data_IF_058419324501
#
_entry.id   IF_058419324501
#
_cell.length_a   1.000
_cell.length_b   1.000
_cell.length_c   1.000
_cell.angle_alpha   90.00
_cell.angle_beta   90.00
_cell.angle_gamma   90.00
#
_symmetry.space_group_name_H-M   'P 1'
#
loop_
_entity.id
_entity.type
_entity.pdbx_description
1 polymer ?
#
# COMPACT_ATOMS: atom_id res chain seq x y z
N UNK A 1 52.45 3.87 47.23
CA UNK A 1 53.85 3.59 46.60
C UNK A 1 52.84 3.34 44.79
N UNK A 2 53.34 4.02 43.91
CA UNK A 2 54.00 5.57 43.19
C UNK A 2 53.25 6.42 42.57
N UNK A 3 52.20 7.58 42.42
CA UNK A 3 53.17 8.77 42.13
C UNK A 3 52.85 8.92 40.56
N UNK A 4 51.80 10.29 40.42
CA UNK A 4 52.49 11.48 40.06
C UNK A 4 52.74 11.37 38.54
N UNK A 5 52.52 12.45 38.11
CA UNK A 5 53.03 13.90 37.33
C UNK A 5 51.69 14.88 36.74
N UNK A 6 51.40 15.89 37.44
CA UNK A 6 51.95 17.31 37.43
C UNK A 6 52.40 17.34 36.10
N UNK A 7 51.52 18.21 35.87
CA UNK A 7 51.62 20.07 35.81
C UNK A 7 51.25 20.96 34.73
N UNK A 8 51.63 21.62 35.04
CA UNK A 8 50.28 22.91 34.37
C UNK A 8 50.47 23.98 33.49
N UNK A 9 49.93 24.77 33.35
CA UNK A 9 49.97 26.55 32.75
C UNK A 9 50.03 26.98 31.27
N UNK A 10 49.12 27.84 30.88
CA UNK A 10 49.00 29.01 31.21
C UNK A 10 47.56 29.72 30.71
N UNK A 11 46.88 30.74 31.64
CA UNK A 11 46.36 31.76 31.72
C UNK A 11 46.46 32.49 30.40
N UNK A 12 45.51 32.90 29.76
CA UNK A 12 45.34 34.54 28.73
C UNK A 12 44.14 34.66 28.12
N UNK A 13 43.17 35.65 29.36
CA UNK A 13 42.30 36.26 28.42
C UNK A 13 43.00 37.52 27.99
N UNK A 14 42.15 37.93 26.81
CA UNK A 14 41.92 39.24 26.49
C UNK A 14 40.48 39.41 25.76
N UNK A 15 39.68 40.36 26.61
CA UNK A 15 38.51 40.98 25.85
C UNK A 15 38.82 42.08 24.77
N UNK A 16 38.21 41.59 23.62
CA UNK A 16 38.09 42.68 22.76
C UNK A 16 37.05 42.75 21.72
N UNK A 17 36.12 43.68 21.69
CA UNK A 17 35.43 44.34 20.52
C UNK A 17 34.61 43.74 19.69
N UNK A 18 33.26 43.90 19.97
CA UNK A 18 32.17 44.01 18.77
C UNK A 18 32.84 44.99 17.39
N UNK A 19 32.50 43.94 16.44
CA UNK A 19 32.37 45.07 15.04
C UNK A 19 31.14 43.99 14.25
N UNK A 20 29.74 44.56 14.14
CA UNK A 20 28.80 44.43 13.33
C UNK A 20 29.14 43.97 11.81
N UNK A 21 28.75 43.15 11.32
CA UNK A 21 27.89 43.49 9.73
C UNK A 21 28.15 42.47 8.60
N UNK A 22 27.30 41.98 8.14
CA UNK A 22 27.30 41.31 6.61
C UNK A 22 27.25 40.13 6.63
N UNK A 23 26.16 39.53 6.06
CA UNK A 23 26.26 38.52 5.32
C UNK A 23 24.73 37.06 5.42
N UNK A 24 23.83 37.41 5.21
CA UNK A 24 22.45 36.71 5.41
C UNK A 24 22.99 35.60 4.14
N UNK A 25 23.64 34.83 4.13
CA UNK A 25 23.53 33.24 3.15
C UNK A 25 22.40 32.90 3.53
N UNK A 26 21.14 33.43 2.53
CA UNK A 26 19.86 32.78 2.21
C UNK A 26 20.28 31.24 1.75
N UNK A 27 20.26 30.63 2.46
CA UNK A 27 20.51 29.18 0.58
C UNK A 27 19.41 28.96 0.80
N UNK A 28 18.87 28.89 -0.42
CA UNK A 28 17.91 28.70 -1.53
C UNK A 28 18.06 27.33 -1.69
N UNK A 29 17.56 26.38 -0.48
CA UNK A 29 17.47 24.88 -0.79
C UNK A 29 15.97 25.23 -2.31
N UNK A 30 16.07 25.27 -3.48
CA UNK A 30 15.29 24.63 -4.15
C UNK A 30 15.43 23.15 -4.07
N UNK A 31 14.41 22.19 -3.13
CA UNK A 31 13.36 20.93 -3.25
C UNK A 31 12.91 21.02 -4.19
N UNK A 32 13.29 20.20 -5.53
CA UNK A 32 13.12 19.36 -6.57
C UNK A 32 12.13 18.68 -6.12
N UNK A 33 10.90 18.48 -6.21
CA UNK A 33 9.80 17.98 -6.13
C UNK A 33 10.27 16.93 -7.25
N UNK A 34 10.35 15.73 -7.46
CA UNK A 34 10.00 14.67 -8.37
C UNK A 34 8.98 14.69 -8.03
N UNK A 35 8.38 14.66 -9.51
CA UNK A 35 7.19 13.94 -9.38
C UNK A 35 6.86 12.42 -8.97
N UNK A 36 6.56 12.03 -8.07
CA UNK A 36 6.21 10.84 -7.85
C UNK A 36 5.10 10.45 -8.69
N UNK A 37 5.59 9.39 -9.99
CA UNK A 37 4.75 9.02 -10.86
C UNK A 37 4.79 7.86 -10.11
N UNK A 38 3.58 7.68 -9.83
CA UNK A 38 2.99 6.37 -9.35
C UNK A 38 3.47 5.26 -10.54
N UNK A 39 3.84 4.16 -10.40
CA UNK A 39 4.03 3.06 -11.71
C UNK A 39 2.99 2.65 -11.65
N UNK A 40 2.49 2.29 -13.19
CA UNK A 40 1.21 1.51 -13.42
C UNK A 40 0.97 -0.48 -12.22
N UNK A 41 -0.10 -0.05 -11.48
CA UNK A 41 -0.22 -1.75 -11.15
C UNK A 41 -0.21 -2.64 -12.13
N UNK A 42 0.73 -3.66 -11.64
CA UNK A 42 1.08 -4.89 -13.15
C UNK A 42 -0.42 -5.47 -12.41
N UNK A 43 -1.17 -5.60 -13.77
CA UNK A 43 -2.37 -6.57 -13.71
C UNK A 43 -2.41 -7.98 -13.01
N UNK A 44 -3.52 -8.51 -12.64
CA UNK A 44 -3.35 -9.93 -12.31
C UNK A 44 -4.49 -10.62 -12.84
N UNK A 45 -4.38 -12.20 -12.86
CA UNK A 45 -5.77 -12.90 -13.85
C UNK A 45 -5.71 -12.65 -15.10
N UNK A 46 -6.53 -13.25 -15.49
CA UNK A 46 -7.96 -13.83 -14.71
C UNK A 46 -7.16 -15.61 -14.47
N UNK A 47 -7.86 -15.45 -13.35
CA UNK A 47 -7.38 -16.62 -12.02
C UNK A 47 -8.17 -16.64 -11.10
N UNK A 48 -8.47 -18.67 -11.07
CA UNK A 48 -9.51 -18.71 -10.45
C UNK A 48 -8.27 -19.01 -8.62
N UNK A 49 -9.24 -18.59 -7.30
CA UNK A 49 -8.86 -18.50 -6.81
C UNK A 49 -10.29 -19.19 -5.54
N UNK A 50 -9.34 -20.18 -4.10
CA UNK A 50 -10.53 -20.32 -3.28
C UNK A 50 -9.63 -20.45 -2.02
N UNK A 51 -10.29 -20.01 -1.37
CA UNK A 51 -9.10 -19.86 0.30
C UNK A 51 -10.43 -19.90 1.38
N UNK A 52 -9.42 -19.67 2.56
CA UNK A 52 -11.18 -19.77 3.92
C UNK A 52 -10.43 -17.94 3.81
N UNK A 53 -11.64 -17.54 4.47
CA UNK A 53 -11.92 -16.51 5.11
C UNK A 53 -11.77 -15.77 6.44
N UNK A 54 -10.55 -15.16 6.57
CA UNK A 54 -9.97 -14.41 7.61
C UNK A 54 -10.97 -13.39 7.83
N UNK A 55 -11.44 -12.63 7.25
CA UNK A 55 -11.68 -11.00 7.04
C UNK A 55 -12.68 -10.55 5.93
N UNK A 56 -13.95 -10.16 6.37
CA UNK A 56 -14.55 -9.61 5.18
C UNK A 56 -14.93 -8.47 5.75
N UNK A 57 -14.64 -7.14 4.93
CA UNK A 57 -14.91 -6.18 5.31
C UNK A 57 -15.92 -5.26 4.02
N UNK A 58 -17.32 -4.80 4.02
CA UNK A 58 -18.11 -4.72 3.09
C UNK A 58 -17.61 -3.12 3.21
N UNK A 59 -17.91 -2.39 1.99
CA UNK A 59 -18.20 -0.58 1.97
C UNK A 59 -19.11 -0.36 0.94
N UNK A 60 -19.64 0.42 1.38
CA UNK A 60 -20.93 0.86 0.15
C UNK A 60 -19.96 1.49 -1.09
N UNK A 61 -21.10 1.78 -2.33
CA UNK A 61 -20.25 2.22 -3.66
C UNK A 61 -20.04 3.69 -3.12
N UNK A 62 -18.75 3.98 -3.71
CA UNK A 62 -18.28 5.76 -3.56
C UNK A 62 -18.06 6.62 -4.80
N UNK A 63 -18.30 7.76 -4.95
CA UNK A 63 -18.09 8.38 -5.94
C UNK A 63 -16.77 8.86 -5.62
N UNK A 64 -15.94 9.46 -6.41
CA UNK A 64 -14.73 10.56 -6.42
C UNK A 64 -14.67 11.35 -7.72
N UNK A 65 -14.67 12.62 -7.25
CA UNK A 65 -14.66 13.39 -8.47
C UNK A 65 -13.51 13.97 -8.95
N UNK A 66 -13.07 13.91 -10.22
CA UNK A 66 -12.06 14.21 -11.02
C UNK A 66 -11.08 15.06 -10.58
N UNK A 67 -10.19 15.05 -10.78
CA UNK A 67 -8.35 15.82 -10.55
C UNK A 67 -8.45 16.42 -11.92
N UNK A 68 -8.76 18.04 -11.88
CA UNK A 68 -7.95 18.28 -13.40
C UNK A 68 -6.66 18.38 -13.38
N UNK A 69 -6.52 17.86 -14.84
CA UNK A 69 -5.03 18.06 -15.09
C UNK A 69 -4.18 16.82 -14.57
N UNK A 70 -4.95 15.60 -14.07
CA UNK A 70 -4.00 14.36 -14.34
C UNK A 70 -4.71 13.87 -15.45
N UNK A 71 -4.31 12.69 -15.80
CA UNK A 71 -4.83 11.70 -16.81
C UNK A 71 -5.47 10.54 -16.39
N UNK A 72 -5.29 9.52 -17.30
CA UNK A 72 -6.28 8.35 -17.00
C UNK A 72 -7.03 8.27 -16.14
N UNK A 73 -8.23 7.80 -15.33
CA UNK A 73 -9.33 7.85 -14.71
C UNK A 73 -9.52 8.86 -13.30
N UNK A 74 -7.99 9.50 -13.33
CA UNK A 74 -7.48 9.81 -12.06
C UNK A 74 -8.12 11.40 -12.09
N UNK A 75 -8.29 12.17 -13.66
CA UNK A 75 -8.59 13.14 -14.29
C UNK A 75 -10.38 13.32 -14.59
N UNK A 76 -11.14 12.55 -14.24
CA UNK A 76 -12.29 11.89 -14.25
C UNK A 76 -12.95 11.65 -13.30
N UNK A 77 -14.63 11.97 -12.88
CA UNK A 77 -15.46 11.31 -11.88
C UNK A 77 -15.88 10.03 -12.07
N UNK A 78 -15.62 9.25 -11.32
CA UNK A 78 -15.67 7.83 -11.35
C UNK A 78 -16.17 7.62 -9.76
N UNK A 79 -16.98 6.28 -10.26
CA UNK A 79 -17.77 5.59 -9.28
C UNK A 79 -17.29 3.87 -9.08
N UNK A 80 -16.72 4.07 -7.38
CA UNK A 80 -16.27 2.47 -7.24
C UNK A 80 -17.69 1.52 -6.77
N UNK A 81 -18.09 0.66 -7.15
CA UNK A 81 -18.71 -0.16 -6.88
C UNK A 81 -19.08 -0.82 -5.29
N UNK A 82 -19.63 -0.86 -4.71
CA UNK A 82 -19.91 -1.40 -3.58
C UNK A 82 -19.08 -2.63 -3.57
N UNK A 83 -18.42 -2.92 -2.37
CA UNK A 83 -17.55 -4.60 -2.55
C UNK A 83 -16.74 -4.81 -1.09
N UNK A 84 -16.63 -5.66 -0.95
CA UNK A 84 -15.90 -6.46 -0.35
C UNK A 84 -14.53 -6.58 -0.22
N UNK A 85 -13.64 -5.98 0.92
CA UNK A 85 -12.21 -6.11 0.87
C UNK A 85 -12.49 -7.07 1.99
N UNK A 86 -11.37 -8.38 1.58
CA UNK A 86 -11.64 -9.86 1.49
C UNK A 86 -10.08 -10.68 1.56
N UNK A 87 -9.38 -11.00 3.03
CA UNK A 87 -8.47 -11.38 3.41
C UNK A 87 -8.52 -12.97 3.49
N UNK A 88 -8.02 -13.65 2.25
CA UNK A 88 -7.77 -15.39 2.22
C UNK A 88 -6.86 -15.50 2.50
N UNK A 89 -7.23 -16.79 3.31
CA UNK A 89 -5.73 -17.93 3.47
C UNK A 89 -5.89 -19.39 3.20
N UNK A 90 -5.04 -20.08 3.20
CA UNK A 90 -4.64 -21.24 2.60
C UNK A 90 -5.18 -21.36 1.31
N UNK A 91 -4.60 -20.14 0.59
CA UNK A 91 -5.03 -20.00 -0.84
C UNK A 91 -4.34 -21.09 -2.05
N UNK A 92 -5.42 -21.26 -2.89
CA UNK A 92 -4.83 -22.06 -4.15
C UNK A 92 -5.26 -21.74 -5.23
N UNK A 93 -5.00 -22.09 -6.54
CA UNK A 93 -5.65 -21.96 -7.94
C UNK A 93 -4.79 -20.28 -8.56
N UNK A 94 -4.00 -19.75 -7.85
CA UNK A 94 -3.05 -18.84 -8.18
C UNK A 94 -1.14 -19.20 -7.96
N UNK A 95 -0.63 -19.14 -8.76
CA UNK A 95 0.84 -18.74 -8.53
C UNK A 95 1.42 -17.37 -7.37
N UNK A 96 3.12 -17.84 -7.09
CA UNK A 96 2.90 -16.94 -6.63
C UNK A 96 2.98 -15.23 -6.45
N UNK A 97 3.27 -15.11 -8.21
CA UNK A 97 3.59 -13.80 -9.12
C UNK A 97 2.42 -13.29 -9.26
N UNK A 98 1.04 -13.79 -9.22
CA UNK A 98 -0.25 -13.70 -9.22
C UNK A 98 -0.55 -13.19 -8.17
N UNK A 99 -0.82 -13.93 -7.27
CA UNK A 99 -0.97 -13.58 -6.18
C UNK A 99 -0.38 -12.51 -5.20
N UNK A 100 0.80 -12.29 -5.30
CA UNK A 100 2.09 -11.12 -5.04
C UNK A 100 1.33 -9.63 -5.98
N UNK A 101 0.56 -10.12 -7.27
CA UNK A 101 0.02 -8.70 -7.79
C UNK A 101 -1.03 -8.01 -7.48
N UNK A 102 -2.26 -9.63 -7.06
CA UNK A 102 -3.00 -9.23 -6.40
C UNK A 102 -2.90 -8.26 -4.87
N UNK A 103 -2.02 -8.99 -4.10
CA UNK A 103 -1.29 -8.36 -2.65
C UNK A 103 -1.05 -7.05 -3.08
N UNK A 104 -0.37 -6.85 -3.65
CA UNK A 104 -0.16 -4.98 -4.44
C UNK A 104 -0.84 -4.45 -4.49
N UNK A 105 -2.06 -4.65 -5.50
CA UNK A 105 -3.32 -3.77 -5.49
C UNK A 105 -4.33 -3.73 -4.60
N UNK A 106 -4.32 -4.46 -3.57
CA UNK A 106 -4.70 -4.23 -1.97
C UNK A 106 -4.17 -3.50 -0.78
N UNK A 107 -2.58 -3.53 -1.26
CA UNK A 107 -1.57 -3.04 0.09
C UNK A 107 -1.83 -3.83 1.12
N UNK A 108 -1.62 -5.28 0.52
CA UNK A 108 -1.44 -6.08 1.92
C UNK A 108 0.74 -6.01 1.42
N UNK A 109 1.28 -5.92 2.86
CA UNK A 109 2.57 -5.51 3.28
C UNK A 109 3.22 -7.48 2.72
N UNK A 110 4.18 -7.94 2.65
CA UNK A 110 4.60 -9.16 2.34
C UNK A 110 4.83 -10.09 3.72
N UNK A 111 4.95 -8.99 4.84
CA UNK A 111 5.03 -9.32 5.93
C UNK A 111 3.71 -9.85 6.52
N UNK A 112 2.58 -9.49 6.22
CA UNK A 112 1.20 -9.25 6.77
C UNK A 112 0.48 -10.59 5.67
N UNK A 113 1.42 -10.82 4.50
CA UNK A 113 0.79 -11.96 3.10
C UNK A 113 1.69 -13.30 4.28
N UNK A 114 2.13 -12.96 4.95
CA UNK A 114 3.71 -14.65 5.30
C UNK A 114 3.83 -14.80 4.27
N UNK A 115 4.77 -14.02 3.15
CA UNK A 115 5.52 -14.44 2.26
C UNK A 115 6.40 -15.73 2.37
N UNK A 116 6.61 -16.29 1.65
CA UNK A 116 7.54 -17.63 1.77
C UNK A 116 8.26 -17.78 0.09
N UNK A 117 9.49 -19.00 -0.02
CA UNK A 117 9.87 -18.98 -1.37
C UNK A 117 8.89 -19.21 -2.11
N UNK A 118 7.81 -20.37 -2.28
CA UNK A 118 6.38 -20.88 -2.59
C UNK A 118 5.31 -19.31 -3.02
N UNK A 119 5.62 -18.35 -2.40
CA UNK A 119 4.88 -17.34 -2.96
C UNK A 119 3.77 -17.07 -1.23
N UNK A 120 3.10 -15.87 -1.41
CA UNK A 120 2.50 -15.47 -0.37
C UNK A 120 1.39 -16.95 0.53
N UNK A 121 0.94 -16.77 1.28
CA UNK A 121 0.27 -17.99 1.91
C UNK A 121 -1.22 -17.06 2.24
N UNK A 122 -1.41 -16.22 2.09
CA UNK A 122 -2.74 -15.00 2.45
C UNK A 122 -2.45 -14.41 1.08
N UNK A 123 -4.00 -13.95 0.53
CA UNK A 123 -4.59 -12.55 0.16
C UNK A 123 -5.20 -11.78 0.11
N UNK A 124 -5.19 -10.67 -0.05
CA UNK A 124 -6.15 -9.81 0.08
C UNK A 124 -6.70 -9.17 -1.56
N UNK A 125 -7.56 -9.07 -1.31
CA UNK A 125 -8.82 -8.94 -2.59
C UNK A 125 -10.01 -8.46 -2.59
N UNK A 126 -10.21 -7.20 -3.64
CA UNK A 126 -11.69 -6.99 -3.85
C UNK A 126 -12.71 -7.95 -4.34
N UNK A 127 -13.70 -7.44 -3.43
CA UNK A 127 -14.75 -8.52 -4.51
C UNK A 127 -16.23 -7.40 -4.49
N UNK A 128 -16.31 -6.98 -5.75
CA UNK A 128 -17.57 -5.92 -5.93
C UNK A 128 -18.83 -7.30 -5.69
N UNK A 129 -19.90 -6.27 -4.83
CA UNK A 129 -20.76 -7.11 -4.54
C UNK A 129 -21.98 -5.70 -3.50
N UNK A 130 -23.31 -5.77 -4.12
CA UNK A 130 -24.28 -5.03 -3.74
C UNK A 130 -24.60 -5.30 -2.20
N UNK A 131 -24.89 -6.76 -1.98
CA UNK A 131 -25.87 -6.88 -0.53
C UNK A 131 -24.15 -6.72 0.44
N UNK A 132 -24.43 -6.05 1.15
CA UNK A 132 -23.63 -6.37 2.83
C UNK A 132 -23.54 -7.07 3.17
N UNK A 133 -24.58 -8.60 3.07
CA UNK A 133 -24.64 -9.52 3.83
C UNK A 133 -24.27 -11.07 3.16
N UNK A 134 -23.80 -10.66 1.94
CA UNK A 134 -23.80 -11.56 1.27
C UNK A 134 -22.47 -12.82 1.68
N UNK A 135 -21.59 -11.91 2.97
CA UNK A 135 -20.65 -13.53 3.38
C UNK A 135 -20.75 -13.57 4.52
N UNK A 136 -22.45 -13.18 4.86
CA UNK A 136 -22.46 -13.84 6.56
C UNK A 136 -22.65 -15.57 6.33
N UNK A 137 -22.26 -15.75 7.98
CA UNK A 137 -21.69 -16.70 8.17
C UNK A 137 -20.67 -17.53 6.54
N UNK A 138 -20.06 -16.70 6.30
CA UNK A 138 -19.28 -17.98 4.84
C UNK A 138 -17.87 -17.95 5.74
N UNK A 139 -17.34 -19.33 5.46
CA UNK A 139 -16.46 -19.57 5.79
C UNK A 139 -14.90 -19.84 5.16
N UNK A 140 -15.47 -20.33 3.70
CA UNK A 140 -14.59 -20.22 2.22
C UNK A 140 -15.55 -19.75 1.46
N UNK A 141 -14.45 -19.57 0.36
CA UNK A 141 -15.06 -18.38 -0.75
C UNK A 141 -14.06 -19.25 -2.08
N UNK A 142 -14.84 -19.62 -3.34
CA UNK A 142 -13.65 -20.04 -4.28
C UNK A 142 -14.35 -18.99 -5.67
N UNK A 143 -13.43 -18.35 -6.02
CA UNK A 143 -13.54 -17.18 -7.39
C UNK A 143 -13.41 -18.12 -8.52
N UNK A 144 -14.29 -17.89 -9.63
CA UNK A 144 -13.68 -18.48 -10.74
C UNK A 144 -13.28 -16.92 -11.61
N UNK A 145 -12.20 -16.89 -12.30
CA UNK A 145 -11.68 -15.82 -13.54
C UNK A 145 -11.56 -14.55 -12.66
N UNK A 146 -11.05 -14.34 -11.63
CA UNK A 146 -10.73 -13.23 -10.65
C UNK A 146 -9.70 -12.04 -11.74
N UNK A 147 -10.20 -11.35 -11.48
CA UNK A 147 -8.99 -10.37 -12.22
C UNK A 147 -9.11 -9.49 -11.32
N UNK A 148 -7.75 -8.31 -11.21
CA UNK A 148 -7.58 -6.81 -11.14
C UNK A 148 -7.01 -6.49 -11.71
N UNK A 149 -6.83 -4.89 -12.11
CA UNK A 149 -5.86 -3.93 -13.17
C UNK A 149 -6.25 -2.49 -12.25
N UNK A 150 -5.28 -1.62 -12.35
CA UNK A 150 -5.42 -0.48 -11.62
C UNK A 150 -4.51 0.39 -12.48
N UNK A 151 -5.00 1.96 -12.13
CA UNK A 151 -3.73 3.31 -12.38
C UNK A 151 -3.79 4.08 -11.20
N UNK A 152 -3.69 5.71 -12.25
CA UNK A 152 -3.33 6.41 -10.79
C UNK A 152 -4.77 6.68 -10.14
N UNK A 153 -5.86 6.61 -10.78
CA UNK A 153 -7.26 6.68 -10.40
C UNK A 153 -8.06 5.51 -9.78
N UNK A 154 -7.20 4.71 -9.33
CA UNK A 154 -8.03 3.24 -8.59
C UNK A 154 -7.93 2.47 -8.99
N UNK A 155 -8.33 0.65 -8.42
CA UNK A 155 -8.48 -0.60 -8.29
C UNK A 155 -9.50 -1.15 -8.82
N UNK A 156 -9.98 -1.81 -10.10
CA UNK A 156 -10.99 -2.48 -10.29
C UNK A 156 -10.56 -3.57 -10.76
N UNK A 157 -11.73 -4.53 -9.99
CA UNK A 157 -12.18 -6.47 -9.90
C UNK A 157 -12.95 -6.59 -10.82
N UNK A 158 -12.70 -7.87 -11.91
CA UNK A 158 -13.78 -8.06 -12.40
C UNK A 158 -13.62 -10.10 -12.13
N UNK A 159 -15.17 -10.39 -11.99
CA UNK A 159 -15.04 -12.45 -12.00
C UNK A 159 -16.03 -12.83 -12.79
N UNK A 160 -15.95 -13.98 -12.83
CA UNK A 160 -17.33 -14.96 -13.52
C UNK A 160 -18.12 -15.32 -12.64
N UNK A 161 -17.95 -15.64 -11.10
CA UNK A 161 -18.56 -16.24 -10.16
C UNK A 161 -18.23 -16.01 -9.18
N UNK A 162 -18.74 -16.26 -8.04
CA UNK A 162 -18.42 -16.88 -6.83
C UNK A 162 -19.22 -17.93 -5.86
N UNK A 163 -18.76 -18.73 -5.40
CA UNK A 163 -18.99 -19.73 -5.06
C UNK A 163 -18.90 -19.61 -3.36
N UNK A 164 -19.82 -19.91 -2.45
CA UNK A 164 -19.75 -19.40 -0.63
C UNK A 164 -20.10 -20.66 -0.40
N UNK A 165 -19.14 -20.81 0.68
CA UNK A 165 -19.04 -22.04 1.48
C UNK A 165 -19.65 -21.52 3.28
N UNK A 166 -20.60 -21.68 3.72
CA UNK A 166 -21.02 -21.16 5.23
C UNK A 166 -20.35 -22.68 6.20
N UNK A 167 -19.66 -22.14 7.28
CA UNK A 167 -19.79 -22.35 8.37
C UNK A 167 -20.66 -23.26 9.32
#
# INVERSE_FOLDING_TARGET
MPSTETGPRHERRPTCRRRTLGGALLATLLGMSLPSAAAPLPPAGPVNLCGTIVSAKWQAAQTARGIPGMSGTAGHDRTFPAQFTILLEAVSGADAATARNINLAFGLSDKDAHETPAGPRRVRLGLNHDDPNFLDGAGSLCIDGYSVRGDEGGTWTEHKSVAVKRR
#
